data_IF_613969468413
#
_entry.id   IF_613969468413
#
_cell.length_a   1.000
_cell.length_b   1.000
_cell.length_c   1.000
_cell.angle_alpha   90.00
_cell.angle_beta   90.00
_cell.angle_gamma   90.00
#
_symmetry.space_group_name_H-M   'P 1'
#
loop_
_entity.id
_entity.type
_entity.pdbx_description
1 polymer ?
#
# COMPACT_ATOMS: atom_id res chain seq x y z
N UNK A 1 -16.91 -4.55 -6.23
CA UNK A 1 -15.87 -5.27 -5.72
C UNK A 1 -14.51 -5.03 -6.61
N UNK A 2 -14.07 -4.55 -6.50
CA UNK A 2 -12.62 -5.01 -7.41
C UNK A 2 -12.49 -6.22 -7.13
N UNK A 3 -11.94 -7.08 -8.04
CA UNK A 3 -12.30 -8.49 -8.29
C UNK A 3 -11.17 -8.82 -8.33
N UNK A 4 -11.27 -9.91 -7.31
CA UNK A 4 -10.16 -10.43 -6.13
C UNK A 4 -9.07 -10.79 -7.34
N UNK A 5 -9.17 -11.54 -8.20
CA UNK A 5 -8.74 -11.95 -9.53
C UNK A 5 -7.65 -11.04 -9.91
N UNK A 6 -8.34 -9.89 -10.27
CA UNK A 6 -8.18 -8.60 -11.32
C UNK A 6 -6.39 -8.17 -10.47
N UNK A 7 -6.91 -8.21 -8.89
CA UNK A 7 -5.86 -7.76 -7.72
C UNK A 7 -4.92 -8.76 -7.60
N UNK A 8 -5.09 -9.91 -7.25
CA UNK A 8 -4.00 -10.55 -7.60
C UNK A 8 -3.22 -11.21 -8.93
N UNK A 9 -3.89 -10.74 -10.24
CA UNK A 9 -3.45 -10.96 -11.85
C UNK A 9 -2.29 -9.68 -11.88
N UNK A 10 -2.57 -8.44 -10.97
CA UNK A 10 -1.70 -6.91 -11.01
C UNK A 10 -0.49 -8.02 -10.03
N UNK A 11 -0.78 -7.84 -8.93
CA UNK A 11 0.46 -8.22 -7.63
C UNK A 11 1.61 -9.17 -8.33
N UNK A 12 1.15 -10.64 -9.71
CA UNK A 12 1.39 -11.53 -9.37
C UNK A 12 2.48 -11.35 -10.66
N UNK A 13 2.30 -10.11 -11.51
CA UNK A 13 3.78 -10.03 -12.11
C UNK A 13 4.62 -8.90 -11.73
N UNK A 14 3.80 -7.68 -10.64
CA UNK A 14 4.45 -6.93 -10.07
C UNK A 14 5.68 -7.43 -9.00
N UNK A 15 5.03 -8.62 -8.40
CA UNK A 15 5.18 -8.81 -7.30
C UNK A 15 6.47 -10.34 -7.96
N UNK A 16 6.70 -10.57 -8.67
CA UNK A 16 8.01 -10.77 -9.71
C UNK A 16 8.97 -10.23 -9.55
N UNK A 17 8.59 -8.79 -9.91
CA UNK A 17 9.65 -7.90 -10.54
C UNK A 17 10.07 -7.05 -9.00
N UNK A 18 9.05 -7.01 -8.10
CA UNK A 18 9.38 -6.49 -6.63
C UNK A 18 10.16 -7.75 -5.55
N UNK A 19 10.03 -9.19 -6.04
CA UNK A 19 10.76 -10.07 -5.24
C UNK A 19 12.63 -10.26 -5.71
N UNK A 20 12.40 -9.68 -6.89
CA UNK A 20 14.26 -9.46 -7.36
C UNK A 20 14.60 -7.66 -7.02
N UNK A 21 13.83 -6.92 -6.72
CA UNK A 21 13.92 -5.46 -5.89
C UNK A 21 13.95 -5.44 -4.23
N UNK A 22 13.46 -6.84 -3.71
CA UNK A 22 12.84 -6.61 -2.22
C UNK A 22 14.42 -6.29 -1.38
N UNK A 23 14.54 -5.01 -1.31
CA UNK A 23 15.64 -4.84 -0.33
C UNK A 23 15.52 -5.33 0.88
N UNK A 24 16.51 -5.22 2.01
CA UNK A 24 16.91 -5.63 3.80
C UNK A 24 15.17 -5.60 4.09
N UNK A 25 14.30 -4.93 3.61
CA UNK A 25 13.08 -5.02 4.62
C UNK A 25 11.62 -5.69 3.73
N UNK A 26 11.97 -5.94 2.06
CA UNK A 26 10.54 -6.00 1.49
C UNK A 26 9.52 -5.04 1.46
N UNK A 27 10.01 -4.21 1.41
CA UNK A 27 8.89 -2.90 2.04
C UNK A 27 8.84 -2.11 0.19
N UNK A 28 7.69 -2.19 0.05
CA UNK A 28 7.30 -1.64 -0.91
C UNK A 28 6.47 -0.63 -1.23
N UNK A 29 6.13 0.18 0.00
CA UNK A 29 5.43 1.63 0.49
C UNK A 29 6.58 2.57 0.69
N UNK A 30 6.04 4.23 0.59
CA UNK A 30 6.25 5.17 0.75
C UNK A 30 7.29 4.89 2.70
N UNK A 31 8.70 5.41 2.21
CA UNK A 31 9.41 5.53 3.32
C UNK A 31 9.40 6.96 4.34
N UNK A 32 9.69 6.71 5.62
CA UNK A 32 9.79 8.06 6.12
C UNK A 32 11.21 8.85 6.44
N UNK A 33 11.21 10.11 5.57
CA UNK A 33 12.46 10.92 5.85
C UNK A 33 12.23 11.79 6.73
N UNK A 34 11.40 11.88 6.87
CA UNK A 34 11.01 13.33 7.82
C UNK A 34 11.61 14.50 7.34
N UNK A 35 11.70 14.93 6.70
CA UNK A 35 11.89 16.04 6.08
C UNK A 35 13.70 15.96 5.50
N UNK A 36 14.35 14.63 5.50
CA UNK A 36 15.72 14.71 6.16
C UNK A 36 16.47 13.51 4.60
N UNK A 37 16.42 14.70 3.39
CA UNK A 37 16.52 13.41 2.08
C UNK A 37 17.85 13.15 1.78
N UNK A 38 18.67 13.24 3.19
CA UNK A 38 20.15 12.73 3.05
C UNK A 38 20.12 11.16 3.25
N UNK A 39 19.14 10.92 4.64
CA UNK A 39 19.09 9.05 4.52
C UNK A 39 19.26 8.37 3.37
N UNK A 40 19.70 7.30 3.13
CA UNK A 40 19.26 5.98 2.41
C UNK A 40 17.88 5.61 2.88
N UNK A 41 17.33 4.38 1.49
CA UNK A 41 15.93 4.27 1.76
C UNK A 41 16.07 3.43 2.48
N UNK A 42 16.80 2.38 3.07
CA UNK A 42 16.67 1.50 4.33
C UNK A 42 16.92 2.23 5.45
N UNK A 43 17.39 3.44 5.61
CA UNK A 43 17.63 4.39 7.00
C UNK A 43 15.75 4.61 6.67
N UNK A 44 15.70 5.25 5.95
CA UNK A 44 14.12 5.81 5.51
C UNK A 44 12.94 5.05 6.17
N UNK A 45 12.83 3.33 5.31
CA UNK A 45 12.22 2.53 5.56
C UNK A 45 12.36 1.86 6.91
N UNK A 46 13.43 1.81 7.87
CA UNK A 46 14.02 1.73 9.60
C UNK A 46 12.80 2.36 10.63
N UNK A 47 13.55 4.05 10.01
CA UNK A 47 12.79 5.10 10.86
C UNK A 47 11.31 4.93 10.68
N UNK A 48 10.66 4.81 9.49
CA UNK A 48 9.14 4.43 9.22
C UNK A 48 8.55 3.26 10.40
N UNK A 49 9.65 2.22 9.84
CA UNK A 49 9.02 0.64 11.10
C UNK A 49 8.96 1.15 12.53
N UNK A 50 10.09 2.36 13.11
CA UNK A 50 10.46 2.44 14.32
C UNK A 50 8.93 3.25 14.80
N UNK A 51 8.71 4.22 14.15
CA UNK A 51 7.91 5.59 13.74
C UNK A 51 6.53 4.80 14.35
N UNK A 52 6.35 3.83 13.36
CA UNK A 52 4.77 2.89 13.32
C UNK A 52 5.00 2.50 14.93
N UNK A 53 5.82 1.38 15.36
CA UNK A 53 5.72 0.41 16.18
C UNK A 53 6.15 1.59 17.56
N UNK A 54 6.53 2.68 17.74
CA UNK A 54 6.58 3.59 18.60
C UNK A 54 4.90 4.70 19.05
N UNK A 55 4.46 4.93 17.82
CA UNK A 55 3.21 5.38 17.63
C UNK A 55 1.85 4.32 18.00
N UNK A 56 2.00 3.29 17.80
CA UNK A 56 1.03 2.59 18.65
C UNK A 56 1.59 1.79 19.94
N UNK A 57 2.33 2.34 20.17
CA UNK A 57 2.90 1.95 21.69
C UNK A 57 3.04 0.24 22.12
N UNK A 58 3.27 -0.56 21.06
CA UNK A 58 3.51 -2.06 20.54
C UNK A 58 4.56 -2.47 21.07
N UNK A 59 5.69 -1.92 20.81
CA UNK A 59 6.82 -2.44 20.78
C UNK A 59 7.22 -2.94 22.80
N UNK A 60 7.79 -4.12 22.70
CA UNK A 60 8.65 -4.96 23.57
C UNK A 60 7.20 -6.52 23.71
N UNK A 61 7.65 -7.34 24.31
CA UNK A 61 6.80 -8.61 25.01
C UNK A 61 5.61 -8.77 25.17
N UNK A 62 4.77 -9.82 24.81
CA UNK A 62 3.65 -9.63 25.00
C UNK A 62 2.50 -8.75 24.10
N UNK A 63 2.61 -8.12 23.69
CA UNK A 63 2.36 -6.98 22.30
C UNK A 63 1.79 -7.98 20.93
N UNK A 64 1.17 -7.94 20.41
CA UNK A 64 0.40 -8.60 19.27
C UNK A 64 -0.82 -7.32 18.30
N UNK A 65 -0.04 -7.23 17.25
CA UNK A 65 -0.64 -6.56 15.91
C UNK A 65 -1.49 -7.31 15.33
N UNK A 66 -2.14 -6.94 14.54
CA UNK A 66 -2.76 -7.14 13.07
C UNK A 66 -2.37 -5.90 11.99
N UNK A 67 -1.40 -6.94 11.38
CA UNK A 67 -1.25 -6.23 9.60
C UNK A 67 -2.43 -6.20 8.62
N UNK A 68 -2.51 -5.58 8.62
CA UNK A 68 -4.42 -6.03 7.37
C UNK A 68 -3.73 -5.63 5.46
N UNK A 69 -3.28 -6.06 5.13
CA UNK A 69 -2.52 -6.11 3.55
C UNK A 69 -1.26 -6.10 4.30
N UNK A 70 -0.39 -7.19 4.64
CA UNK A 70 0.48 -7.32 5.25
C UNK A 70 1.81 -7.21 4.09
N UNK A 71 1.35 -7.04 2.86
CA UNK A 71 2.39 -7.44 1.83
C UNK A 71 3.34 -8.43 1.86
N UNK A 72 4.63 -8.50 1.73
CA UNK A 72 5.65 -9.08 2.20
C UNK A 72 6.19 -9.01 3.57
N UNK A 73 5.43 -8.51 4.52
CA UNK A 73 5.55 -8.73 5.86
C UNK A 73 6.34 -7.62 6.45
N UNK A 74 7.24 -6.61 6.04
CA UNK A 74 7.89 -5.80 6.63
C UNK A 74 7.51 -5.25 8.00
N UNK A 75 6.54 -4.85 7.84
CA UNK A 75 5.51 -4.32 9.39
C UNK A 75 6.02 -5.77 10.39
N UNK A 76 5.38 -6.76 9.79
CA UNK A 76 5.39 -8.25 10.95
C UNK A 76 6.74 -8.73 11.24
N UNK A 77 8.23 -8.49 10.33
CA UNK A 77 9.03 -8.40 10.72
C UNK A 77 9.96 -7.54 11.46
N UNK A 78 9.55 -6.00 11.53
CA UNK A 78 10.20 -5.02 12.20
C UNK A 78 9.11 -5.55 13.93
N UNK A 79 8.65 -5.86 13.86
CA UNK A 79 7.55 -6.22 15.16
C UNK A 79 8.13 -7.06 15.54
N UNK A 80 8.63 -8.71 14.98
CA UNK A 80 9.24 -9.74 15.70
C UNK A 80 10.66 -9.06 16.20
N UNK A 81 11.40 -7.89 15.83
CA UNK A 81 12.72 -7.66 15.84
C UNK A 81 12.25 -6.79 17.06
N UNK A 82 11.52 -6.10 17.37
CA UNK A 82 11.03 -5.42 18.30
C UNK A 82 10.95 -6.31 19.85
N UNK A 83 10.26 -7.22 19.46
CA UNK A 83 9.75 -8.40 20.21
C UNK A 83 8.44 -8.57 20.42
N UNK A 84 7.64 -7.98 19.39
CA UNK A 84 6.29 -8.22 19.75
C UNK A 84 5.43 -9.43 18.42
N UNK A 85 4.43 -10.17 18.67
CA UNK A 85 4.05 -10.50 17.85
C UNK A 85 2.94 -10.00 16.85
N UNK A 86 2.76 -10.59 15.94
CA UNK A 86 1.90 -9.91 14.50
C UNK A 86 1.58 -11.07 13.94
N UNK A 87 0.25 -10.54 13.63
CA UNK A 87 -0.68 -11.43 12.32
C UNK A 87 -0.64 -10.95 11.12
N UNK A 88 -0.42 -11.04 9.70
CA UNK A 88 -1.05 -10.61 8.64
C UNK A 88 -1.85 -10.81 8.03
N UNK A 89 -3.05 -10.34 7.73
CA UNK A 89 -3.64 -10.25 6.05
C UNK A 89 -3.46 -10.40 4.55
N UNK A 90 -3.29 -11.06 3.89
CA UNK A 90 -2.89 -10.65 2.16
C UNK A 90 -3.86 -11.34 1.86
N UNK A 91 -3.95 -11.09 0.06
CA UNK A 91 -4.64 -11.40 -0.78
C UNK A 91 -3.66 -12.36 -1.63
N UNK A 92 -2.42 -12.03 -1.68
CA UNK A 92 -1.30 -12.69 -2.45
C UNK A 92 -0.70 -14.11 -1.71
N UNK A 93 -1.02 -14.92 -2.67
CA UNK A 93 -0.67 -16.41 -2.39
C UNK A 93 0.86 -16.79 -2.39
N UNK A 94 1.48 -16.00 -3.25
CA UNK A 94 2.72 -15.71 -3.27
C UNK A 94 3.42 -14.94 -2.12
N UNK A 95 3.37 -13.48 -1.27
CA UNK A 95 3.00 -12.88 -0.16
C UNK A 95 3.15 -13.80 0.87
N UNK A 96 2.12 -14.62 1.26
CA UNK A 96 2.06 -15.55 2.11
C UNK A 96 2.50 -16.05 2.33
N UNK A 97 3.15 -16.98 1.44
CA UNK A 97 4.22 -18.17 1.34
C UNK A 97 5.57 -17.60 1.13
N UNK A 98 6.28 -16.46 1.44
CA UNK A 98 6.99 -15.94 1.08
C UNK A 98 7.27 -15.39 3.09
N UNK A 99 6.26 -14.66 3.60
CA UNK A 99 6.19 -14.44 4.70
C UNK A 99 6.39 -15.78 5.73
N UNK A 100 5.68 -16.78 5.38
CA UNK A 100 5.45 -18.13 6.11
C UNK A 100 7.07 -18.55 6.27
N UNK A 101 7.54 -18.76 5.00
CA UNK A 101 9.37 -18.98 4.78
C UNK A 101 10.33 -18.02 5.45
N UNK A 102 9.70 -16.89 6.25
CA UNK A 102 10.64 -16.11 7.07
C UNK A 102 10.05 -16.00 8.63
N UNK A 103 9.44 -17.29 8.80
CA UNK A 103 9.10 -17.42 9.96
C UNK A 103 7.52 -16.61 10.55
N UNK A 104 6.52 -15.84 9.88
CA UNK A 104 5.98 -14.39 10.13
C UNK A 104 4.80 -15.20 9.93
N UNK A 105 3.55 -15.23 11.18
CA UNK A 105 2.54 -15.55 10.99
C UNK A 105 0.99 -14.74 9.92
N UNK A 106 0.93 -15.70 8.77
CA UNK A 106 -0.10 -14.57 7.78
C UNK A 106 -1.17 -15.80 7.42
N UNK A 107 -2.27 -15.29 7.41
CA UNK A 107 -3.68 -15.65 6.59
C UNK A 107 -3.25 -15.05 5.48
N UNK A 108 -3.85 -16.50 4.16
CA UNK A 108 -4.69 -15.36 3.15
C UNK A 108 -5.61 -15.60 3.32
N UNK A 109 -6.19 -14.00 3.38
CA UNK A 109 -7.51 -14.02 3.78
C UNK A 109 -7.83 -12.88 3.44
N UNK A 110 -9.10 -12.32 2.98
CA UNK A 110 -9.42 -10.94 3.04
C UNK A 110 -10.39 -10.31 4.44
N UNK A 111 -9.64 -8.93 5.08
CA UNK A 111 -10.29 -8.44 6.29
C UNK A 111 -12.07 -8.54 5.85
N UNK A 112 -12.88 -8.38 4.54
CA UNK A 112 -14.36 -8.75 4.77
C UNK A 112 -14.74 -9.43 5.07
N UNK A 113 -14.21 -11.07 4.85
CA UNK A 113 -14.60 -12.51 4.88
C UNK A 113 -13.86 -12.96 6.40
N UNK A 114 -13.54 -12.44 6.99
CA UNK A 114 -12.62 -12.66 8.66
C UNK A 114 -13.31 -12.55 9.49
N UNK A 115 -13.91 -13.27 10.58
CA UNK A 115 -14.21 -13.31 11.61
C UNK A 115 -13.41 -12.67 12.76
N UNK A 116 -13.44 -11.65 13.78
CA UNK A 116 -13.05 -11.01 14.35
C UNK A 116 -12.90 -12.20 15.47
N UNK A 117 -13.57 -12.96 15.97
CA UNK A 117 -13.78 -13.04 16.94
C UNK A 117 -12.80 -14.52 16.78
N UNK A 118 -11.98 -15.08 15.49
CA UNK A 118 -11.56 -15.74 15.35
C UNK A 118 -9.90 -15.63 15.15
N UNK A 119 -9.70 -14.59 15.15
CA UNK A 119 -8.47 -13.82 14.88
C UNK A 119 -7.77 -13.38 16.44
N UNK A 120 -9.07 -13.45 17.59
CA UNK A 120 -8.56 -13.04 18.81
C UNK A 120 -7.87 -11.38 18.49
N UNK A 121 -7.37 -11.06 19.87
CA UNK A 121 -7.60 -9.60 20.13
C UNK A 121 -6.03 -9.32 19.86
N UNK A 122 -5.99 -8.20 19.66
CA UNK A 122 -4.83 -7.36 19.58
C UNK A 122 -4.51 -6.48 19.97
N UNK A 123 -3.10 -5.53 20.36
CA UNK A 123 -2.88 -4.25 21.17
C UNK A 123 -2.94 -3.18 20.20
N UNK A 124 -2.52 -3.35 19.15
CA UNK A 124 -2.65 -2.34 17.70
C UNK A 124 -2.62 -2.86 16.61
N UNK A 125 -3.49 -2.27 15.30
CA UNK A 125 -3.63 -2.77 14.32
C UNK A 125 -3.14 -1.52 13.48
N UNK A 126 -2.66 -2.25 11.98
CA UNK A 126 -1.58 -1.88 10.92
C UNK A 126 -2.62 -1.76 9.66
N UNK A 127 -2.63 -0.80 8.65
CA UNK A 127 -2.73 -0.88 7.57
C UNK A 127 -1.54 -0.12 6.38
N UNK A 128 -0.96 -0.70 5.64
CA UNK A 128 -0.02 0.45 4.65
C UNK A 128 -0.03 0.19 3.28
N UNK A 129 -0.69 0.75 2.49
CA UNK A 129 -0.94 0.74 0.93
C UNK A 129 -1.73 -0.34 0.31
N UNK A 130 -2.87 -0.80 1.77
CA UNK A 130 -3.65 -1.64 0.94
C UNK A 130 -5.19 -0.95 0.94
N UNK A 131 -5.58 0.13 1.71
CA UNK A 131 -6.67 0.93 1.76
C UNK A 131 -7.42 1.49 0.28
N UNK A 132 -6.09 2.03 -0.32
CA UNK A 132 -6.57 2.03 -1.99
C UNK A 132 -7.59 0.93 -2.54
N UNK A 133 -7.18 -0.23 -2.28
CA UNK A 133 -8.17 -1.31 -3.37
C UNK A 133 -9.41 -1.86 -2.56
N UNK A 134 -10.04 -0.87 -0.73
CA UNK A 134 -10.92 -1.35 -0.47
C UNK A 134 -12.19 -0.93 -1.31
N UNK A 135 -11.98 0.29 -1.67
CA UNK A 135 -13.55 0.42 -2.70
C UNK A 135 -12.68 0.32 -4.30
N UNK A 136 -13.74 0.05 -4.92
CA UNK A 136 -13.85 -0.31 -6.47
C UNK A 136 -14.61 1.59 -7.16
N UNK A 137 -13.58 1.79 -8.41
CA UNK A 137 -14.36 2.76 -8.76
C UNK A 137 -16.21 2.56 -9.17
N UNK A 138 -16.60 0.99 -9.40
CA UNK A 138 -17.99 1.12 -9.45
C UNK A 138 -18.66 1.32 -7.91
N UNK A 139 -17.76 0.93 -7.39
CA UNK A 139 -18.58 1.19 -5.59
C UNK A 139 -18.98 2.68 -5.44
N UNK A 140 -17.42 3.24 -5.96
CA UNK A 140 -17.35 4.85 -5.72
C UNK A 140 -18.83 5.64 -6.79
N UNK A 141 -18.91 4.59 -8.00
CA UNK A 141 -19.34 5.96 -8.50
C UNK A 141 -21.44 5.20 -7.81
N UNK A 142 -21.61 4.30 -7.16
CA UNK A 142 -22.80 3.59 -6.83
C UNK A 142 -22.85 4.59 -5.74
N UNK A 143 -21.91 5.43 -4.93
CA UNK A 143 -22.05 6.11 -3.57
C UNK A 143 -21.88 5.03 -2.45
N UNK A 144 -20.81 4.18 -2.45
CA UNK A 144 -20.81 3.22 -1.61
C UNK A 144 -19.57 3.56 -0.88
N UNK A 145 -18.56 4.30 -0.94
CA UNK A 145 -17.39 4.30 -0.44
C UNK A 145 -17.22 5.24 1.30
N UNK A 146 -18.06 5.69 1.47
CA UNK A 146 -18.24 6.32 2.91
C UNK A 146 -18.61 4.62 3.45
N UNK A 147 -19.39 3.75 3.16
CA UNK A 147 -20.36 2.61 3.81
C UNK A 147 -18.86 1.59 3.79
N UNK A 148 -18.38 1.21 2.93
CA UNK A 148 -17.11 0.65 2.90
C UNK A 148 -16.11 0.76 3.95
N UNK A 149 -15.42 2.31 3.68
CA UNK A 149 -14.97 2.73 4.72
C UNK A 149 -15.13 2.39 6.07
N UNK A 150 -16.34 2.67 6.36
CA UNK A 150 -16.96 2.56 7.93
C UNK A 150 -17.01 1.27 8.13
N UNK A 151 -17.07 0.00 7.58
CA UNK A 151 -17.41 -0.97 7.87
C UNK A 151 -15.88 -1.38 8.00
N UNK A 152 -14.67 -1.24 7.23
CA UNK A 152 -13.34 -1.48 7.46
C UNK A 152 -12.73 -0.96 8.86
N UNK A 153 -13.20 0.41 9.33
CA UNK A 153 -13.18 1.24 10.89
C UNK A 153 -13.81 0.46 11.78
N UNK A 154 -14.97 -0.04 11.60
CA UNK A 154 -16.05 -1.18 12.58
C UNK A 154 -14.95 -2.42 12.62
N UNK A 155 -14.57 -3.31 11.73
CA UNK A 155 -13.75 -4.09 11.57
C UNK A 155 -12.69 -4.10 12.57
N UNK A 156 -11.46 -3.54 12.50
CA UNK A 156 -10.73 -2.84 13.35
C UNK A 156 -11.07 -2.35 14.47
N UNK A 157 -11.88 -2.01 14.91
CA UNK A 157 -12.41 -1.80 16.02
C UNK A 157 -12.49 -2.98 16.86
N UNK A 158 -13.30 -3.87 16.24
CA UNK A 158 -14.22 -5.10 16.97
C UNK A 158 -12.57 -5.72 17.53
N UNK A 159 -11.44 -5.72 17.09
CA UNK A 159 -9.97 -6.71 17.28
C UNK A 159 -9.40 -5.90 18.20
N UNK A 160 -9.50 -4.45 18.71
CA UNK A 160 -9.20 -3.54 19.02
C UNK A 160 -9.32 -3.19 20.64
N UNK A 161 -8.93 -3.28 22.15
CA UNK A 161 -9.14 -2.66 23.21
C UNK A 161 -10.01 -1.40 22.86
N UNK A 162 -10.33 -0.37 23.86
CA UNK A 162 -10.63 0.90 24.20
C UNK A 162 -9.06 1.35 24.58
N UNK A 163 -8.65 2.13 24.04
CA UNK A 163 -7.28 2.71 23.71
C UNK A 163 -5.86 2.02 23.31
N UNK A 164 -6.73 1.20 21.81
CA UNK A 164 -5.81 0.54 21.37
C UNK A 164 -5.69 1.80 19.87
N UNK A 165 -4.36 1.63 19.64
CA UNK A 165 -4.29 1.98 18.52
C UNK A 165 -4.18 1.39 17.15
N UNK A 166 -4.28 2.49 15.83
CA UNK A 166 -4.29 1.45 14.66
C UNK A 166 -3.59 2.66 13.90
N UNK A 167 -2.77 2.29 13.13
CA UNK A 167 -2.05 2.83 12.15
C UNK A 167 -2.53 2.77 10.78
N UNK A 168 -2.80 4.05 9.97
CA UNK A 168 -2.78 4.00 8.17
C UNK A 168 -2.22 4.75 7.51
N UNK A 169 -1.97 4.06 6.57
CA UNK A 169 -0.70 4.64 5.74
C UNK A 169 -1.67 4.44 4.11
N UNK A 170 -1.63 5.66 3.84
CA UNK A 170 -2.81 5.09 2.36
C UNK A 170 -2.68 6.85 1.52
N UNK A 171 -3.03 6.02 -0.06
CA UNK A 171 -2.33 7.25 -1.22
C UNK A 171 -4.50 7.81 -0.70
N UNK A 172 -4.41 8.90 -0.99
CA UNK A 172 -5.84 9.77 -1.20
C UNK A 172 -5.84 10.56 -2.62
N UNK A 173 -6.92 10.90 -2.99
CA UNK A 173 -6.87 11.76 -4.18
C UNK A 173 -6.64 13.71 -3.27
N UNK A 174 -5.74 14.17 -4.37
CA UNK A 174 -5.12 15.64 -4.08
C UNK A 174 -6.07 16.38 -3.71
N UNK A 175 -5.78 17.85 -4.51
CA UNK A 175 -6.71 19.45 -4.27
C UNK A 175 -8.18 18.77 -5.31
N UNK A 176 -8.38 17.77 -6.56
CA UNK A 176 -9.52 17.72 -6.91
C UNK A 176 -9.57 15.60 -6.87
N UNK A 177 -10.68 15.44 -6.66
CA UNK A 177 -11.09 14.40 -6.85
C UNK A 177 -11.47 14.10 -8.10
N UNK A 178 -11.05 13.09 -9.12
CA UNK A 178 -11.02 12.79 -10.54
C UNK A 178 -12.23 12.40 -11.26
N UNK A 179 -13.28 12.92 -11.83
CA UNK A 179 -14.02 12.07 -12.63
C UNK A 179 -13.72 11.22 -13.23
N UNK A 180 -13.92 10.14 -13.16
CA UNK A 180 -13.69 8.55 -13.72
C UNK A 180 -14.11 8.43 -15.12
N UNK A 181 -15.38 9.12 -15.71
CA UNK A 181 -15.43 9.29 -16.94
C UNK A 181 -14.99 10.23 -17.95
N UNK A 182 -14.04 11.22 -17.20
CA UNK A 182 -13.15 11.71 -18.39
C UNK A 182 -12.21 11.77 -18.45
N UNK A 183 -11.30 10.19 -17.43
CA UNK A 183 -10.20 9.57 -17.80
C UNK A 183 -9.71 8.89 -19.14
N UNK A 184 -9.17 9.72 -20.06
CA UNK A 184 -9.18 8.69 -21.47
C UNK A 184 -7.89 8.67 -21.61
N UNK A 185 -7.35 7.49 -22.61
CA UNK A 185 -5.63 7.25 -23.00
C UNK A 185 -5.64 8.04 -24.39
N UNK A 186 -6.54 8.50 -24.81
CA UNK A 186 -6.36 9.80 -25.33
C UNK A 186 -7.02 11.31 -25.68
N UNK A 187 -6.87 11.26 -24.05
CA UNK A 187 -6.48 12.75 -23.91
C UNK A 187 -4.88 13.20 -23.89
N UNK A 188 -4.54 14.56 -23.59
CA UNK A 188 -3.33 14.97 -23.94
C UNK A 188 -2.24 14.49 -23.39
N UNK A 189 -0.69 14.74 -24.06
CA UNK A 189 0.35 13.68 -23.07
C UNK A 189 0.26 14.67 -22.04
N UNK A 190 0.52 13.95 -21.01
CA UNK A 190 0.81 14.45 -20.14
C UNK A 190 -0.05 14.99 -18.92
N UNK A 191 -1.47 15.25 -19.50
CA UNK A 191 -2.43 15.55 -18.84
C UNK A 191 -2.71 14.54 -17.60
N UNK A 192 -3.43 15.19 -16.59
CA UNK A 192 -4.27 14.72 -15.34
C UNK A 192 -5.19 12.92 -15.62
N UNK A 193 -6.30 13.73 -17.18
CA UNK A 193 -6.74 12.59 -17.77
C UNK A 193 -6.17 11.22 -17.82
N UNK A 194 -5.14 11.08 -18.88
CA UNK A 194 -4.35 10.48 -19.18
C UNK A 194 -3.22 9.44 -18.69
N UNK A 195 -2.56 10.33 -17.61
CA UNK A 195 -1.76 9.61 -16.50
C UNK A 195 -2.65 8.90 -16.08
N UNK A 196 -4.01 9.09 -15.64
CA UNK A 196 -5.07 8.58 -14.23
C UNK A 196 -5.43 7.58 -15.16
N UNK A 197 -5.63 7.56 -16.78
CA UNK A 197 -6.34 6.51 -17.30
C UNK A 197 -5.39 5.30 -17.41
N UNK A 198 -4.25 5.82 -17.73
CA UNK A 198 -3.12 4.85 -17.78
C UNK A 198 -2.54 3.73 -16.09
N UNK A 199 -3.03 4.72 -15.26
CA UNK A 199 -2.63 4.24 -13.48
C UNK A 199 -3.73 3.51 -13.58
N UNK A 200 -4.64 3.40 -14.08
CA UNK A 200 -6.43 2.71 -13.81
C UNK A 200 -5.93 0.89 -14.81
N UNK A 201 -4.85 1.23 -15.90
CA UNK A 201 -4.44 -0.24 -16.04
C UNK A 201 -3.83 -1.05 -15.42
N UNK A 202 -3.08 -0.04 -14.50
CA UNK A 202 -2.21 -0.29 -13.40
C UNK A 202 -2.53 -0.94 -12.04
N UNK A 203 -3.64 -0.44 -11.90
CA UNK A 203 -4.37 -0.79 -10.44
C UNK A 203 -6.07 -0.91 -10.89
N UNK A 204 -6.05 -1.84 -11.60
CA UNK A 204 -7.54 -2.13 -11.71
C UNK A 204 -8.73 -2.21 -10.96
N UNK A 205 -9.26 -1.68 -10.96
CA UNK A 205 -11.16 -1.61 -10.04
C UNK A 205 -10.72 -0.86 -8.63
N UNK A 206 -9.31 -0.06 -8.45
CA UNK A 206 -9.27 0.49 -7.33
C UNK A 206 -9.85 2.05 -7.50
N UNK A 207 -10.34 2.46 -6.08
CA UNK A 207 -10.51 4.20 -6.20
C UNK A 207 -9.83 4.54 -5.14
N UNK A 208 -9.08 5.72 -5.21
CA UNK A 208 -8.73 6.20 -3.62
C UNK A 208 -9.57 6.94 -3.11
N UNK A 209 -9.60 7.17 -1.71
CA UNK A 209 -10.15 8.08 -1.13
C UNK A 209 -10.10 9.50 -1.31
N UNK A 210 -11.33 10.25 -1.32
CA UNK A 210 -10.98 11.90 -1.37
C UNK A 210 -10.21 12.81 -0.74
N UNK A 211 -9.74 12.00 -0.03
CA UNK A 211 -8.84 12.58 1.18
C UNK A 211 -9.18 12.56 2.57
N UNK A 212 -8.12 12.75 3.94
CA UNK A 212 -8.11 12.67 4.84
C UNK A 212 -9.23 13.14 6.00
N UNK A 213 -9.96 14.25 5.32
CA UNK A 213 -11.55 14.49 6.29
C UNK A 213 -12.23 13.33 5.88
N UNK A 214 -12.61 12.45 4.54
CA UNK A 214 -13.44 11.56 4.40
C UNK A 214 -12.88 10.07 5.35
N UNK A 215 -11.78 9.89 5.26
CA UNK A 215 -10.92 8.79 6.37
C UNK A 215 -11.26 9.10 7.54
N UNK A 216 -11.16 10.43 8.04
CA UNK A 216 -11.40 10.86 9.74
C UNK A 216 -13.06 10.49 9.87
N UNK A 217 -13.77 10.94 9.12
CA UNK A 217 -15.19 11.30 9.19
C UNK A 217 -15.44 9.57 9.34
N UNK A 218 -15.42 8.67 8.12
CA UNK A 218 -15.61 7.04 8.46
C UNK A 218 -14.76 6.65 9.19
N UNK A 219 -14.17 6.96 10.23
CA UNK A 219 -13.41 6.26 11.77
C UNK A 219 -14.09 6.74 13.04
N UNK A 220 -14.55 8.20 12.91
CA UNK A 220 -15.57 8.84 13.54
C UNK A 220 -16.45 7.83 14.93
N UNK A 221 -16.96 6.57 14.40
CA UNK A 221 -17.77 6.57 15.09
C UNK A 221 -17.17 5.18 16.16
N UNK A 222 -16.51 5.11 16.11
CA UNK A 222 -15.06 4.37 17.34
C UNK A 222 -13.74 4.96 17.15
N UNK A 223 -13.32 5.78 16.41
CA UNK A 223 -11.56 6.38 16.63
C UNK A 223 -11.86 8.17 16.18
N UNK A 224 -10.45 8.40 17.12
CA UNK A 224 -10.53 9.48 17.07
C UNK A 224 -8.83 9.69 16.33
N UNK A 225 -8.56 10.56 15.77
CA UNK A 225 -7.85 10.84 15.45
C UNK A 225 -6.27 11.67 15.93
N UNK A 226 -5.29 10.97 16.68
CA UNK A 226 -4.50 11.28 17.52
C UNK A 226 -3.55 12.28 16.73
N UNK A 227 -2.35 11.68 15.77
CA UNK A 227 -1.48 12.26 14.97
C UNK A 227 -1.83 12.01 13.45
N UNK A 228 -1.32 13.13 12.58
CA UNK A 228 -1.34 12.66 11.17
C UNK A 228 -0.09 13.64 10.43
N UNK A 229 0.47 12.99 9.45
CA UNK A 229 1.45 13.27 8.91
C UNK A 229 1.58 13.25 7.29
N UNK A 230 1.64 14.18 6.31
CA UNK A 230 1.74 14.10 5.43
C UNK A 230 2.58 13.63 4.74
N UNK A 231 2.51 12.24 3.52
CA UNK A 231 4.10 11.76 3.62
C UNK A 231 4.57 11.83 1.73
N UNK A 232 3.84 12.58 1.25
CA UNK A 232 3.71 13.43 -0.09
C UNK A 232 5.15 13.74 -0.43
N UNK A 233 6.19 14.33 0.21
CA UNK A 233 6.91 14.51 -0.06
C UNK A 233 8.01 13.31 -0.08
N UNK A 234 7.63 12.86 0.85
CA UNK A 234 8.23 11.26 1.55
C UNK A 234 8.50 9.87 0.46
N UNK A 235 7.38 10.17 -0.72
CA UNK A 235 6.80 8.99 -1.38
C UNK A 235 7.46 9.31 -2.68
N UNK A 236 7.89 10.96 -3.28
CA UNK A 236 8.32 11.35 -3.98
C UNK A 236 9.51 10.86 -4.24
N UNK A 237 10.39 11.26 -2.93
CA UNK A 237 11.51 10.53 -2.61
C UNK A 237 11.83 9.10 -2.78
N UNK A 238 10.80 8.27 -2.37
CA UNK A 238 10.84 6.87 -2.02
C UNK A 238 11.17 6.27 -3.67
N UNK A 239 10.06 6.81 -4.58
CA UNK A 239 9.95 6.94 -6.38
C UNK A 239 11.10 6.78 -6.80
N UNK A 240 11.84 8.07 -6.36
CA UNK A 240 13.02 8.55 -7.06
C UNK A 240 14.28 7.60 -6.64
N UNK A 241 14.77 6.98 -5.35
CA UNK A 241 15.09 6.17 -5.17
C UNK A 241 14.97 4.59 -5.58
N UNK A 242 13.69 4.49 -5.65
CA UNK A 242 13.71 2.61 -6.25
C UNK A 242 14.02 3.11 -7.92
N UNK A 243 13.99 4.79 -8.98
CA UNK A 243 14.35 5.11 -10.19
C UNK A 243 15.81 4.46 -10.32
N UNK A 244 16.61 5.26 -9.14
CA UNK A 244 18.01 4.86 -9.26
C UNK A 244 18.79 4.00 -9.08
N UNK A 245 17.64 3.22 -8.37
CA UNK A 245 18.11 1.33 -8.13
C UNK A 245 17.71 0.83 -9.03
N UNK A 246 16.70 1.30 -10.13
CA UNK A 246 16.77 0.78 -11.60
C UNK A 246 17.91 1.62 -12.72
N UNK A 247 18.53 2.21 -12.70
CA UNK A 247 19.21 2.65 -13.67
C UNK A 247 20.66 1.68 -13.07
N UNK A 248 21.02 1.72 -11.48
CA UNK A 248 21.76 0.48 -11.17
C UNK A 248 21.77 -0.78 -11.76
N UNK A 249 20.92 -1.23 -12.07
CA UNK A 249 20.37 -2.62 -12.44
C UNK A 249 21.08 -2.94 -13.34
N UNK A 250 21.14 -1.67 -14.26
CA UNK A 250 22.23 -2.22 -15.99
C UNK A 250 23.74 -2.33 -16.16
N UNK A 251 24.15 -2.43 -14.06
CA UNK A 251 25.20 -2.50 -14.30
C UNK A 251 25.48 -4.18 -14.11
N UNK A 252 26.37 -4.74 -15.28
CA UNK A 252 26.58 -5.99 -15.12
C UNK A 252 26.10 -7.43 -14.53
N UNK A 253 26.00 -7.01 -13.14
CA UNK A 253 25.28 -8.73 -12.58
C UNK A 253 23.99 -8.37 -12.00
N UNK A 254 23.47 -7.30 -12.26
CA UNK A 254 21.80 -7.60 -11.76
C UNK A 254 21.00 -7.89 -13.39
N UNK A 255 21.61 -7.28 -14.62
CA UNK A 255 20.92 -8.00 -15.75
C UNK A 255 20.70 -9.21 -15.34
N UNK A 256 21.49 -10.16 -15.32
CA UNK A 256 21.75 -11.61 -15.59
C UNK A 256 20.13 -12.28 -14.91
N UNK A 257 20.19 -11.63 -13.40
CA UNK A 257 18.71 -12.12 -12.43
C UNK A 257 17.03 -11.73 -13.47
N UNK A 258 17.88 -10.76 -13.84
CA UNK A 258 16.11 -9.90 -14.75
C UNK A 258 15.81 -10.63 -15.58
N UNK A 259 16.51 -11.51 -16.85
CA UNK A 259 17.19 -11.79 -18.00
C UNK A 259 15.63 -12.81 -18.23
N UNK A 260 15.47 -14.10 -17.53
CA UNK A 260 14.24 -14.75 -17.30
C UNK A 260 12.90 -14.43 -17.38
N UNK A 261 13.44 -13.32 -16.08
CA UNK A 261 11.49 -12.30 -15.66
C UNK A 261 11.41 -11.74 -17.42
N UNK A 262 12.50 -11.20 -17.88
CA UNK A 262 12.38 -10.16 -18.93
C UNK A 262 11.50 -11.30 -20.13
N UNK A 263 12.29 -11.93 -20.06
CA UNK A 263 11.73 -13.14 -21.52
C UNK A 263 10.47 -13.75 -21.02
N UNK A 264 10.00 -13.94 -20.05
CA UNK A 264 8.96 -13.89 -19.46
C UNK A 264 7.86 -13.11 -20.30
N UNK A 265 8.32 -11.50 -19.83
CA UNK A 265 6.99 -10.75 -20.15
C UNK A 265 7.00 -10.50 -21.68
N UNK A 266 8.01 -11.05 -22.41
CA UNK A 266 7.90 -10.30 -24.03
C UNK A 266 7.02 -11.08 -24.44
N UNK A 267 6.31 -12.41 -24.64
CA UNK A 267 4.84 -12.80 -24.81
C UNK A 267 3.60 -11.58 -24.88
N UNK A 268 3.60 -11.28 -23.66
CA UNK A 268 2.66 -10.35 -22.49
C UNK A 268 2.24 -9.28 -23.40
N UNK A 269 4.09 -8.74 -23.58
CA UNK A 269 4.07 -6.89 -23.99
C UNK A 269 4.01 -7.24 -25.96
N UNK A 270 3.90 -7.94 -26.17
CA UNK A 270 3.49 -8.41 -27.93
C UNK A 270 1.78 -8.67 -27.77
N UNK A 271 1.61 -9.41 -26.89
CA UNK A 271 -0.03 -9.82 -26.87
C UNK A 271 -0.90 -8.61 -26.26
N UNK A 272 -0.34 -8.19 -25.25
CA UNK A 272 -1.54 -7.61 -24.58
C UNK A 272 -1.25 -5.87 -24.34
N UNK A 273 -2.16 -5.10 -25.10
CA UNK A 273 -2.52 -3.93 -25.07
C UNK A 273 -2.20 -3.29 -23.61
N UNK A 274 -2.95 -3.67 -22.75
CA UNK A 274 -3.24 -3.01 -21.44
C UNK A 274 -1.58 -3.53 -20.31
N UNK A 275 -1.24 -4.74 -20.90
CA UNK A 275 0.28 -4.31 -20.48
C UNK A 275 1.55 -3.12 -21.05
N UNK A 276 1.18 -3.35 -22.15
CA UNK A 276 1.86 -2.12 -22.69
C UNK A 276 1.61 -0.99 -21.88
N UNK A 277 0.07 -0.52 -21.98
CA UNK A 277 0.10 0.45 -20.82
C UNK A 277 0.24 0.48 -19.75
N UNK A 278 0.54 -0.13 -18.63
CA UNK A 278 1.35 -0.59 -17.51
C UNK A 278 2.78 -0.30 -17.61
N UNK A 279 3.52 -0.72 -18.65
CA UNK A 279 4.88 -0.61 -19.12
C UNK A 279 5.27 1.11 -19.70
N UNK A 280 4.55 1.64 -19.93
CA UNK A 280 4.29 3.22 -20.38
C UNK A 280 4.42 3.73 -19.02
N UNK A 281 3.35 3.27 -18.04
CA UNK A 281 2.94 4.22 -16.92
C UNK A 281 3.93 4.03 -16.38
N UNK A 282 5.01 2.84 -16.24
CA UNK A 282 6.15 3.04 -15.45
C UNK A 282 7.48 3.71 -15.92
N UNK A 283 7.55 3.39 -17.10
CA UNK A 283 8.68 4.69 -17.83
C UNK A 283 8.43 5.64 -17.61
N UNK A 284 6.80 6.15 -17.18
CA UNK A 284 7.14 7.87 -17.92
C UNK A 284 6.70 8.10 -16.31
N UNK A 285 7.29 7.20 -15.10
CA UNK A 285 6.69 7.54 -13.55
C UNK A 285 5.32 7.84 -13.02
N UNK A 286 4.62 7.97 -13.66
CA UNK A 286 2.96 8.47 -13.75
C UNK A 286 2.30 7.83 -12.48
N UNK A 287 2.95 7.31 -11.63
CA UNK A 287 2.80 7.13 -9.89
C UNK A 287 3.32 8.77 -9.51
N UNK A 288 4.65 8.63 -9.62
CA UNK A 288 5.67 9.93 -8.63
C UNK A 288 4.97 11.58 -9.96
N UNK A 289 4.73 11.09 -10.98
CA UNK A 289 4.08 12.78 -11.26
C UNK A 289 2.78 13.12 -10.65
N UNK A 290 1.91 11.70 -10.07
CA UNK A 290 0.43 12.62 -9.76
C UNK A 290 0.96 12.99 -8.54
N UNK A 291 2.11 12.81 -7.95
CA UNK A 291 2.44 12.99 -6.14
C UNK A 291 3.45 14.59 -6.40
N UNK A 292 4.01 14.87 -8.09
CA UNK A 292 4.48 16.12 -7.65
C UNK A 292 3.52 17.31 -8.44
N UNK A 293 2.48 16.98 -9.21
CA UNK A 293 1.41 17.59 -9.48
C UNK A 293 0.49 17.56 -9.17
N UNK A 294 0.47 17.29 -7.44
CA UNK A 294 -0.79 17.17 -6.61
C UNK A 294 -1.75 16.55 -7.05
N UNK A 295 -1.85 15.68 -7.81
CA UNK A 295 -2.95 14.89 -8.24
C UNK A 295 -3.60 14.12 -7.54
N UNK A 296 -2.33 13.09 -6.50
CA UNK A 296 -2.68 12.40 -5.17
C UNK A 296 -1.72 13.29 -3.99
N UNK A 297 -2.54 12.54 -3.36
CA UNK A 297 -1.67 13.35 -1.93
C UNK A 297 -1.22 11.38 -1.09
N UNK A 298 -0.46 11.60 0.20
CA UNK A 298 -0.53 10.20 0.70
C UNK A 298 -0.24 10.50 2.78
N UNK A 299 -1.16 10.11 2.95
CA UNK A 299 -1.33 10.11 4.60
C UNK A 299 -0.77 9.59 5.70
N UNK A 300 -0.42 9.59 6.42
CA UNK A 300 -0.11 8.69 7.71
C UNK A 300 -0.97 9.50 8.96
N UNK A 301 -1.88 7.85 9.18
CA UNK A 301 -2.95 8.99 10.63
C UNK A 301 -2.98 7.51 11.25
N UNK A 302 -2.57 8.33 12.46
CA UNK A 302 -2.27 7.24 14.12
C UNK A 302 -4.29 7.59 14.60
N UNK A 303 -4.82 6.41 14.96
CA UNK A 303 -6.03 6.74 15.72
C UNK A 303 -5.97 5.49 16.63
N UNK A 304 -6.45 6.47 17.50
CA UNK A 304 -7.06 5.40 19.04
C UNK A 304 -8.77 5.51 19.46
N UNK A 305 -8.96 4.10 19.64
CA UNK A 305 -9.57 3.76 19.61
C UNK A 305 -10.70 3.96 21.27
N UNK A 306 -11.75 4.91 20.91
CA UNK A 306 -12.77 5.68 21.94
C UNK A 306 -13.50 4.35 22.55
N UNK A 307 -14.05 4.13 21.45
CA UNK A 307 -15.85 3.01 22.12
C UNK A 307 -15.59 2.15 21.81
#
# INVERSE_FOLDING_TARGET
MANRREIEATYDWLDRFHELRLGRFADITAAFFDGDFGKSLDQAQTDKHAWVIDGLGVGGAGKRVLDIGCGWGPILNALKMAGSGGLGLTLSGAQAAYCRQNGLDVQLLDWKDANPADLGGFDGVVSIGAFEHFCSEEEFNSGKQDEIYRRFFDFCASVLPVGGRFYLQTMVWGKVVPVSRELRLDAAEGSAQRILARLRKMYPGSWLPSGKAQIVAAAAGHFRLVKSNNGRKDYIETLDRWGEDNDSLWRFRKVFRFLPVLAGLVPRYLTSRDFRIQIESIVKNDQQRCFIDEIMTHERLFFEKVA
#
